data_IF_086409159935
#
_entry.id   IF_086409159935
#
_cell.length_a   1.000
_cell.length_b   1.000
_cell.length_c   1.000
_cell.angle_alpha   90.00
_cell.angle_beta   90.00
_cell.angle_gamma   90.00
#
_symmetry.space_group_name_H-M   'P 1'
#
loop_
_entity.id
_entity.type
_entity.pdbx_description
1 polymer ?
#
# COMPACT_ATOMS: atom_id res chain seq x y z
N UNK A 1 13.47 -30.53 54.31
CA UNK A 1 13.24 -30.72 53.39
C UNK A 1 13.10 -29.76 52.31
N UNK A 2 13.63 -28.47 51.67
CA UNK A 2 13.48 -27.60 51.01
C UNK A 2 12.58 -27.90 49.32
N UNK A 3 11.23 -27.40 49.37
CA UNK A 3 10.65 -27.51 48.27
C UNK A 3 10.99 -26.68 47.21
N UNK A 4 11.76 -27.04 46.14
CA UNK A 4 11.64 -26.03 45.11
C UNK A 4 10.51 -25.74 44.65
N UNK A 5 10.12 -24.52 44.29
CA UNK A 5 8.81 -24.38 44.00
C UNK A 5 9.00 -24.30 42.34
N UNK A 6 8.09 -24.91 41.04
CA UNK A 6 8.17 -24.60 39.69
C UNK A 6 7.96 -22.99 39.22
N UNK A 7 9.69 -22.84 38.38
CA UNK A 7 9.39 -21.49 37.70
C UNK A 7 8.98 -21.97 36.08
N UNK A 8 7.55 -21.33 36.42
CA UNK A 8 7.03 -21.54 34.79
C UNK A 8 7.39 -20.65 33.83
N UNK A 9 8.67 -20.86 33.21
CA UNK A 9 9.14 -19.70 31.90
C UNK A 9 8.20 -19.93 31.00
N UNK A 10 6.85 -18.67 31.09
CA UNK A 10 6.36 -19.04 29.64
C UNK A 10 7.51 -18.09 28.19
N UNK A 11 7.59 -19.03 27.32
CA UNK A 11 8.06 -18.78 26.38
C UNK A 11 7.20 -18.02 25.02
N UNK A 12 7.24 -16.66 25.30
CA UNK A 12 6.92 -15.90 24.27
C UNK A 12 7.58 -16.11 23.08
N UNK A 13 7.02 -16.89 21.80
CA UNK A 13 7.48 -17.05 20.75
C UNK A 13 7.18 -15.81 19.85
N UNK A 14 8.51 -14.70 20.06
CA UNK A 14 8.53 -13.88 19.00
C UNK A 14 8.24 -14.68 17.76
N UNK A 15 7.40 -14.35 16.62
CA UNK A 15 7.25 -14.64 15.80
C UNK A 15 8.13 -13.85 14.55
N UNK A 16 9.20 -14.65 13.97
CA UNK A 16 10.16 -14.17 13.09
C UNK A 16 9.28 -13.59 12.19
N UNK A 17 8.55 -12.58 12.31
CA UNK A 17 8.28 -11.62 10.64
C UNK A 17 9.39 -11.91 9.95
N UNK A 18 9.69 -13.13 8.76
CA UNK A 18 10.34 -12.67 7.70
C UNK A 18 9.82 -11.10 6.83
N UNK A 19 10.79 -10.18 7.28
CA UNK A 19 10.38 -8.96 6.82
C UNK A 19 10.99 -9.42 5.35
N UNK A 20 10.59 -9.29 4.07
CA UNK A 20 11.06 -9.52 2.92
C UNK A 20 11.92 -8.31 3.17
N UNK A 21 12.84 -8.02 3.00
CA UNK A 21 13.91 -7.10 2.34
C UNK A 21 13.31 -6.39 0.80
N UNK A 22 11.99 -6.88 0.70
CA UNK A 22 11.75 -6.02 -0.87
C UNK A 22 11.93 -4.68 -0.66
N UNK A 23 11.83 -4.03 -1.64
CA UNK A 23 11.98 -2.09 -1.35
C UNK A 23 10.47 -2.23 -1.64
N UNK A 24 10.03 -1.20 -0.67
CA UNK A 24 8.83 -0.79 -0.59
C UNK A 24 8.72 0.58 -0.74
N UNK A 25 7.75 1.11 -0.78
CA UNK A 25 6.54 2.30 -0.43
C UNK A 25 5.82 2.32 0.42
N UNK A 26 6.01 2.94 1.63
CA UNK A 26 4.98 2.86 2.56
C UNK A 26 4.00 4.45 2.95
N UNK A 27 2.90 4.25 3.43
CA UNK A 27 2.33 5.34 3.34
C UNK A 27 2.59 5.52 4.94
N UNK A 28 2.73 6.91 5.37
CA UNK A 28 3.19 7.57 6.81
C UNK A 28 2.19 8.27 7.05
N UNK A 29 1.35 9.03 6.11
CA UNK A 29 0.40 9.75 5.97
C UNK A 29 1.08 11.30 6.59
N UNK A 30 2.26 11.38 7.07
CA UNK A 30 2.42 12.68 7.29
C UNK A 30 2.41 14.35 7.03
N UNK A 31 2.04 14.02 5.71
CA UNK A 31 1.06 15.43 5.25
C UNK A 31 -0.55 15.29 4.73
N UNK A 32 -1.30 14.60 5.42
CA UNK A 32 -2.53 13.95 5.34
C UNK A 32 -2.89 13.27 4.76
N UNK A 33 -3.97 13.44 3.80
CA UNK A 33 -4.95 11.59 3.17
C UNK A 33 -4.37 12.05 2.12
N UNK A 34 -3.81 12.68 1.11
CA UNK A 34 -3.90 13.06 -0.46
C UNK A 34 -2.97 11.95 -0.69
N UNK A 35 -3.35 10.89 -1.64
CA UNK A 35 -2.33 9.62 -2.33
C UNK A 35 -1.14 10.10 -2.99
N UNK A 36 -1.53 11.00 -3.82
CA UNK A 36 -0.49 12.13 -4.77
C UNK A 36 0.21 12.86 -4.10
N UNK A 37 0.28 13.26 -2.77
CA UNK A 37 1.29 13.90 -1.71
C UNK A 37 2.39 13.16 -1.44
N UNK A 38 3.50 13.42 -1.95
CA UNK A 38 5.12 12.49 -1.12
C UNK A 38 5.46 12.91 -0.25
N UNK A 39 4.98 13.60 0.39
CA UNK A 39 5.59 13.61 2.02
C UNK A 39 5.10 12.64 2.58
N UNK A 40 3.63 12.34 2.25
CA UNK A 40 2.61 10.65 3.01
C UNK A 40 3.39 9.80 2.64
N UNK A 41 4.78 9.92 1.93
CA UNK A 41 5.18 8.45 1.60
C UNK A 41 6.68 8.09 1.96
N UNK A 42 7.34 7.10 2.87
CA UNK A 42 8.53 6.83 3.41
C UNK A 42 8.73 6.06 2.01
N UNK A 43 9.88 6.56 1.02
CA UNK A 43 11.05 5.97 0.43
C UNK A 43 12.07 5.41 0.39
N UNK A 44 12.33 6.10 1.64
CA UNK A 44 13.87 5.51 1.79
C UNK A 44 14.93 3.80 1.34
N UNK A 45 13.60 3.11 1.60
CA UNK A 45 13.92 1.59 1.03
C UNK A 45 13.56 1.45 -0.77
N UNK A 46 13.43 2.42 -0.95
CA UNK A 46 13.20 2.19 -2.53
C UNK A 46 13.82 3.30 -3.58
N UNK A 47 13.58 2.99 -4.85
CA UNK A 47 14.08 3.69 -6.02
C UNK A 47 13.43 4.68 -6.33
N UNK A 48 11.80 4.60 -6.42
CA UNK A 48 11.05 5.73 -6.65
C UNK A 48 11.28 6.72 -5.96
N UNK A 49 11.13 7.98 -6.70
CA UNK A 49 11.56 9.46 -6.36
C UNK A 49 10.16 10.66 -6.91
N UNK A 50 9.23 9.96 -7.75
CA UNK A 50 7.71 10.54 -7.96
C UNK A 50 6.58 9.77 -7.77
N UNK A 51 6.34 10.50 -6.94
CA UNK A 51 4.70 10.04 -6.88
C UNK A 51 3.68 10.90 -7.66
N UNK A 52 2.86 10.36 -8.82
CA UNK A 52 2.42 11.59 -9.50
C UNK A 52 1.05 10.55 -10.09
N UNK A 53 0.24 11.95 -10.81
CA UNK A 53 -1.23 11.15 -10.81
C UNK A 53 -0.74 10.47 -12.64
N UNK A 54 -0.89 9.07 -12.85
CA UNK A 54 -0.67 8.41 -14.29
C UNK A 54 1.31 8.07 -14.12
N UNK A 55 1.70 8.87 -13.13
CA UNK A 55 3.36 7.78 -13.12
C UNK A 55 3.25 6.06 -12.60
N UNK A 56 3.74 5.73 -13.33
CA UNK A 56 4.58 3.70 -12.35
C UNK A 56 4.99 4.06 -11.33
N UNK A 57 4.62 3.47 -10.93
CA UNK A 57 5.69 3.32 -9.57
C UNK A 57 6.07 1.85 -9.90
N UNK A 58 7.09 2.13 -9.73
CA UNK A 58 7.71 0.34 -9.94
C UNK A 58 8.34 -0.01 -9.07
N UNK A 59 7.40 0.09 -7.70
CA UNK A 59 7.61 -1.19 -6.83
C UNK A 59 6.40 -1.61 -5.60
N UNK A 60 6.44 -2.33 -4.75
CA UNK A 60 5.57 -2.47 -3.46
C UNK A 60 4.86 -1.46 -3.02
N UNK A 61 3.44 -1.43 -3.14
CA UNK A 61 3.44 -0.40 -2.19
C UNK A 61 2.17 -0.66 -0.10
N UNK A 62 2.45 -0.02 0.27
CA UNK A 62 1.87 -1.00 1.55
C UNK A 62 1.18 0.60 2.38
N UNK A 63 -0.01 0.23 2.59
CA UNK A 63 -0.80 1.22 3.36
C UNK A 63 -1.61 -0.12 4.62
N UNK A 64 -1.35 0.57 5.59
CA UNK A 64 -1.11 0.25 6.50
C UNK A 64 -2.09 1.12 8.27
N UNK A 65 -2.78 0.58 8.66
CA UNK A 65 -4.03 1.55 9.60
C UNK A 65 -3.80 3.19 9.38
N UNK A 66 -4.61 3.00 8.03
CA UNK A 66 -4.52 4.71 7.75
C UNK A 66 -6.08 4.49 6.80
N UNK A 67 -6.19 5.99 6.64
CA UNK A 67 -7.17 6.67 5.85
C UNK A 67 -6.87 7.25 4.40
N UNK A 68 -6.81 6.67 3.63
CA UNK A 68 -5.95 7.17 2.45
C UNK A 68 -7.11 8.30 1.51
N UNK A 69 -7.39 9.55 0.93
CA UNK A 69 -7.91 10.16 -0.11
C UNK A 69 -7.53 10.13 -1.33
N UNK A 70 -8.26 9.45 -2.15
CA UNK A 70 -7.79 9.91 -4.13
C UNK A 70 -8.66 11.10 -4.44
N UNK A 71 -8.00 12.16 -4.97
CA UNK A 71 -9.27 13.56 -4.30
C UNK A 71 -9.40 13.33 -6.00
N UNK A 72 -10.85 14.38 -6.58
CA UNK A 72 -10.60 14.42 -7.91
C UNK A 72 -9.52 15.67 -8.33
N UNK A 73 -9.15 14.99 -9.39
CA UNK A 73 -8.02 16.05 -10.46
C UNK A 73 -9.04 15.89 -11.45
N UNK A 74 -8.42 17.27 -12.28
CA UNK A 74 -8.35 17.71 -14.28
C UNK A 74 -8.49 16.26 -15.04
N UNK A 75 -9.12 15.28 -15.36
CA UNK A 75 -9.28 14.69 -16.11
C UNK A 75 -9.52 13.21 -15.53
N UNK A 76 -9.47 12.03 -15.89
CA UNK A 76 -9.38 11.07 -15.54
C UNK A 76 -7.79 10.70 -14.95
N UNK A 77 -7.39 10.69 -14.19
CA UNK A 77 -6.29 9.62 -13.27
C UNK A 77 -6.10 8.96 -12.76
N UNK A 78 -4.76 8.36 -12.15
CA UNK A 78 -4.19 7.05 -11.92
C UNK A 78 -3.38 6.81 -10.99
N UNK A 79 -3.37 6.47 -9.65
CA UNK A 79 -2.38 6.14 -8.92
C UNK A 79 -1.88 4.76 -9.70
N UNK A 80 -1.13 4.80 -9.94
CA UNK A 80 -0.80 3.86 -11.16
C UNK A 80 0.64 2.59 -10.99
N UNK A 81 0.21 1.76 -10.11
CA UNK A 81 1.42 0.78 -9.74
C UNK A 81 1.72 0.00 -10.83
N UNK A 82 3.05 -0.25 -11.03
CA UNK A 82 3.78 -1.47 -12.36
C UNK A 82 2.93 -2.90 -12.26
N UNK A 83 3.01 -3.02 -13.74
CA UNK A 83 3.03 -4.55 -13.53
C UNK A 83 4.18 -5.62 -12.84
N UNK A 84 3.66 -6.78 -12.49
CA UNK A 84 4.57 -7.90 -10.81
C UNK A 84 4.76 -7.18 -9.38
N UNK A 85 4.05 -5.80 -9.22
CA UNK A 85 4.11 -5.76 -8.17
C UNK A 85 3.00 -5.33 -6.97
N UNK A 86 2.72 -5.20 -6.09
CA UNK A 86 1.35 -5.45 -5.04
C UNK A 86 1.18 -4.49 -4.53
N UNK A 87 0.10 -4.04 -4.38
CA UNK A 87 -0.62 -2.98 -3.66
C UNK A 87 -1.15 -3.80 -2.44
N UNK A 88 -0.29 -3.60 -1.30
CA UNK A 88 -1.44 -4.17 0.26
C UNK A 88 -1.98 -3.00 1.23
N UNK A 89 -2.97 -3.27 0.80
CA UNK A 89 -4.25 -2.41 1.85
C UNK A 89 -4.50 -3.30 3.12
N UNK A 90 -4.00 -2.44 5.10
CA UNK A 90 -4.01 -3.02 5.54
C UNK A 90 -4.92 -3.03 6.87
N UNK A 91 -5.64 -3.06 7.21
CA UNK A 91 -6.34 -2.68 8.17
C UNK A 91 -6.33 -0.96 8.07
N UNK A 92 -7.04 -0.66 6.90
CA UNK A 92 -6.87 0.63 6.16
C UNK A 92 -8.20 0.80 5.15
N UNK A 93 -8.67 2.25 4.55
CA UNK A 93 -9.57 2.80 4.26
C UNK A 93 -8.67 3.28 2.92
N UNK A 94 -9.19 3.24 1.15
CA UNK A 94 -8.83 4.29 0.42
C UNK A 94 -10.20 4.57 0.21
N UNK A 95 -10.18 5.74 0.17
CA UNK A 95 -11.53 6.58 -0.48
C UNK A 95 -11.19 7.64 -1.55
N UNK A 96 -12.53 7.69 -2.08
CA UNK A 96 -12.86 8.71 -3.14
C UNK A 96 -13.29 9.74 -2.68
N UNK A 97 -12.65 11.07 -3.20
CA UNK A 97 -13.39 12.48 -2.13
C UNK A 97 -13.98 13.44 -3.38
N UNK A 98 -14.33 14.43 -3.29
CA UNK A 98 -15.09 15.41 -4.17
C UNK A 98 -15.47 15.09 -5.45
N UNK A 99 -16.31 14.01 -5.23
CA UNK A 99 -16.56 13.23 -6.37
C UNK A 99 -15.32 12.36 -7.45
N UNK A 100 -14.57 12.25 -7.15
CA UNK A 100 -13.38 11.59 -7.88
C UNK A 100 -13.38 10.43 -8.35
N UNK A 101 -13.63 10.83 -10.05
CA UNK A 101 -13.74 10.01 -10.95
C UNK A 101 -11.98 8.77 -11.08
N UNK A 102 -11.02 9.75 -10.11
CA UNK A 102 -10.05 9.23 -10.55
C UNK A 102 -9.47 7.66 -9.96
N UNK A 103 -8.71 6.77 -10.32
CA UNK A 103 -8.11 5.21 -9.95
C UNK A 103 -7.20 4.73 -9.34
N UNK A 104 -7.23 3.51 -9.04
CA UNK A 104 -5.67 3.09 -8.63
C UNK A 104 -5.65 1.67 -9.14
N UNK A 105 -4.56 1.07 -10.54
CA UNK A 105 -4.12 0.16 -10.76
C UNK A 105 -3.10 0.26 -11.88
N UNK A 106 -3.10 -0.48 -13.26
CA UNK A 106 -2.07 -0.52 -13.81
C UNK A 106 -2.07 0.31 -14.65
N UNK A 107 -0.76 0.58 -15.42
CA UNK A 107 -0.82 1.89 -16.38
C UNK A 107 -1.53 1.95 -17.12
N UNK A 108 -1.66 2.79 -18.35
CA UNK A 108 -2.49 3.01 -19.67
C UNK A 108 -2.30 1.85 -20.17
N UNK A 109 -3.25 1.08 -20.99
CA UNK A 109 -2.80 0.00 -21.96
C UNK A 109 -2.47 -1.24 -21.09
N UNK A 110 -2.47 -1.43 -19.91
CA UNK A 110 -2.57 -2.32 -18.61
C UNK A 110 -3.91 -3.64 -19.26
N UNK A 111 -3.45 -4.70 -19.92
CA UNK A 111 -4.56 -5.45 -20.48
C UNK A 111 -4.38 -7.17 -20.96
N UNK A 112 -4.74 -7.72 -20.08
CA UNK A 112 -4.91 -9.47 -20.33
C UNK A 112 -5.48 -10.05 -21.40
N UNK A 113 -4.87 -11.20 -22.17
CA UNK A 113 -3.90 -11.49 -22.47
C UNK A 113 -2.81 -10.41 -23.35
N UNK A 114 -3.33 -9.15 -23.76
CA UNK A 114 -2.35 -8.42 -24.96
C UNK A 114 -1.63 -7.42 -24.37
N UNK A 115 -0.90 -7.84 -23.28
CA UNK A 115 -0.54 -6.06 -22.42
C UNK A 115 -0.11 -6.64 -20.86
N UNK A 116 0.69 -5.79 -20.53
CA UNK A 116 0.58 -5.78 -19.24
C UNK A 116 0.23 -6.26 -18.35
N UNK A 117 0.28 -7.15 -17.18
CA UNK A 117 -0.83 -6.81 -16.12
C UNK A 117 -0.64 -5.88 -15.29
N UNK A 118 -2.15 -5.60 -14.76
CA UNK A 118 -2.15 -4.56 -13.60
C UNK A 118 -1.06 -5.18 -11.83
N UNK A 119 -1.08 -4.09 -11.08
CA UNK A 119 -0.58 -4.75 -9.48
C UNK A 119 -1.49 -5.47 -9.29
N UNK A 120 -1.21 -6.31 -8.72
CA UNK A 120 -1.93 -7.39 -7.53
C UNK A 120 -2.84 -6.23 -6.21
N UNK A 121 -3.91 -6.12 -6.31
CA UNK A 121 -4.41 -5.34 -4.94
C UNK A 121 -4.56 -6.03 -3.88
N UNK A 122 -3.76 -6.30 -2.79
CA UNK A 122 -4.00 -7.23 -1.74
C UNK A 122 -4.73 -6.60 -0.70
N UNK A 123 -6.29 -7.36 -0.03
CA UNK A 123 -7.06 -5.96 0.59
C UNK A 123 -6.84 -7.09 1.96
N UNK A 124 -6.55 -7.16 3.35
CA UNK A 124 -6.53 -7.70 4.28
C UNK A 124 -7.14 -6.86 5.21
N UNK A 125 -7.57 -7.66 6.67
CA UNK A 125 -7.59 -7.18 8.37
C UNK A 125 -8.97 -6.03 8.08
N UNK A 126 -9.88 -6.53 6.96
CA UNK A 126 -11.08 -5.19 7.03
C UNK A 126 -10.99 -4.61 6.32
N UNK A 127 -9.97 -3.88 5.96
CA UNK A 127 -9.77 -2.81 4.52
C UNK A 127 -10.46 -2.74 3.79
N UNK A 128 -10.70 -1.93 3.31
CA UNK A 128 -11.32 -0.98 1.91
C UNK A 128 -10.94 -0.36 0.99
N UNK A 129 -11.28 -0.39 -0.21
CA UNK A 129 -10.78 0.16 -1.27
C UNK A 129 -12.11 0.77 -2.14
N UNK A 130 -12.35 2.12 -2.21
CA UNK A 130 -12.93 2.63 -3.53
C UNK A 130 -12.60 2.53 -4.57
N UNK A 131 -12.99 1.96 -5.77
CA UNK A 131 -12.60 2.32 -7.32
C UNK A 131 -13.35 3.05 -7.83
N UNK A 132 -12.90 3.60 -8.83
CA UNK A 132 -13.07 3.54 -10.37
C UNK A 132 -12.06 2.94 -11.32
N UNK A 133 -12.49 3.02 -12.34
CA UNK A 133 -11.96 2.20 -13.72
C UNK A 133 -12.00 3.36 -15.26
#
# INVERSE_FOLDING_TARGET
MKFLKPIITFIFAFGLFTSSLMAEIVWTGANGADIFDEANWDLSNSLVDIIDPNVSIDDDVIIANATVEIPQLTGQQRFQVGSGFTITVDDSEIRLTGGSNDGIGGADGSKLPAGPEGPILNIKNGSSVEVFF
#
